data_IF_287330033637
#
_entry.id   IF_287330033637
#
_cell.length_a   1.000
_cell.length_b   1.000
_cell.length_c   1.000
_cell.angle_alpha   90.00
_cell.angle_beta   90.00
_cell.angle_gamma   90.00
#
_symmetry.space_group_name_H-M   'P 1'
#
loop_
_entity.id
_entity.type
_entity.pdbx_description
1 polymer ?
#
# COMPACT_ATOMS: atom_id res chain seq x y z
N UNK A 1 -22.19 0.11 -21.09
CA UNK A 1 -20.76 1.05 -20.77
C UNK A 1 -20.52 1.92 -21.57
N UNK A 2 -20.90 3.29 -21.46
CA UNK A 2 -20.70 4.08 -22.18
C UNK A 2 -18.86 5.00 -22.72
N UNK A 3 -18.55 4.58 -23.84
CA UNK A 3 -17.07 5.05 -24.61
C UNK A 3 -17.35 6.48 -24.46
N UNK A 4 -16.23 7.27 -23.42
CA UNK A 4 -16.23 8.92 -23.17
C UNK A 4 -14.47 8.90 -23.87
N UNK A 5 -15.44 10.15 -24.80
CA UNK A 5 -14.01 10.84 -25.62
C UNK A 5 -13.37 11.58 -24.68
N UNK A 6 -12.07 11.81 -24.26
CA UNK A 6 -11.70 13.11 -22.84
C UNK A 6 -10.53 13.36 -24.26
N UNK A 7 -10.82 13.51 -25.53
CA UNK A 7 -9.98 14.67 -26.31
C UNK A 7 -8.61 13.78 -26.10
N UNK A 8 -7.86 12.63 -25.68
CA UNK A 8 -7.18 11.71 -25.70
C UNK A 8 -7.13 10.50 -27.03
N UNK A 9 -5.95 10.45 -27.35
CA UNK A 9 -5.93 9.35 -27.97
C UNK A 9 -6.10 7.81 -27.95
N UNK A 10 -7.70 7.84 -27.41
CA UNK A 10 -8.40 6.50 -26.94
C UNK A 10 -9.69 6.74 -26.40
N UNK A 11 -10.54 6.07 -26.46
CA UNK A 11 -11.78 5.73 -25.26
C UNK A 11 -11.14 5.46 -23.45
N UNK A 12 -11.75 5.90 -23.06
CA UNK A 12 -11.64 5.61 -21.60
C UNK A 12 -12.53 4.27 -21.01
N UNK A 13 -11.76 3.38 -20.80
CA UNK A 13 -12.74 2.35 -20.21
C UNK A 13 -12.75 1.96 -18.60
N UNK A 14 -13.76 1.66 -18.29
CA UNK A 14 -13.45 0.68 -16.74
C UNK A 14 -13.66 -0.95 -16.82
N UNK A 15 -12.53 -1.83 -16.35
CA UNK A 15 -12.57 -2.95 -16.10
C UNK A 15 -12.43 -3.66 -14.88
N UNK A 16 -12.70 -4.63 -14.79
CA UNK A 16 -12.27 -5.29 -13.62
C UNK A 16 -10.48 -5.34 -14.14
N UNK A 17 -9.59 -5.74 -13.10
CA UNK A 17 -8.62 -5.50 -12.94
C UNK A 17 -7.77 -6.95 -13.52
N UNK A 18 -6.47 -6.92 -14.20
CA UNK A 18 -6.14 -8.29 -14.63
C UNK A 18 -4.79 -8.39 -13.59
N UNK A 19 -4.26 -9.75 -13.79
CA UNK A 19 -2.83 -9.96 -13.70
C UNK A 19 -1.86 -8.95 -13.66
N UNK A 20 -2.08 -8.80 -15.12
CA UNK A 20 -0.91 -8.05 -16.29
C UNK A 20 -1.01 -6.54 -15.66
N UNK A 21 -1.67 -6.19 -15.04
CA UNK A 21 -1.89 -4.97 -14.88
C UNK A 21 -0.71 -3.91 -13.57
N UNK A 22 -0.10 -5.34 -13.24
CA UNK A 22 0.27 -4.48 -11.65
C UNK A 22 1.52 -4.02 -12.18
N UNK A 23 2.42 -4.17 -12.87
CA UNK A 23 3.26 -3.41 -13.68
C UNK A 23 3.04 -1.75 -13.65
N UNK A 24 2.01 -1.66 -14.74
CA UNK A 24 1.49 -0.28 -15.31
C UNK A 24 0.93 0.39 -13.75
N UNK A 25 0.25 -0.59 -12.82
CA UNK A 25 -0.37 0.05 -11.83
C UNK A 25 0.69 0.55 -10.78
N UNK A 26 1.81 -0.36 -10.80
CA UNK A 26 2.64 0.36 -10.01
C UNK A 26 3.72 1.43 -10.65
N UNK A 27 3.62 1.58 -11.78
CA UNK A 27 4.29 2.75 -12.59
C UNK A 27 3.96 3.69 -12.29
N UNK A 28 2.31 3.55 -12.36
CA UNK A 28 1.40 4.94 -13.05
C UNK A 28 1.04 5.60 -12.18
N UNK A 29 0.46 4.76 -11.14
CA UNK A 29 -0.52 4.57 -9.83
C UNK A 29 0.04 4.94 -8.50
N UNK A 30 1.27 3.96 -8.02
CA UNK A 30 1.44 3.49 -6.78
C UNK A 30 3.28 3.89 -7.17
N UNK A 31 4.02 4.93 -7.15
CA UNK A 31 5.47 4.84 -7.81
C UNK A 31 5.72 4.94 -6.47
N UNK A 32 5.16 5.05 -5.32
CA UNK A 32 5.78 4.89 -3.85
C UNK A 32 6.09 3.56 -3.32
N UNK A 33 5.02 2.26 -3.49
CA UNK A 33 5.16 0.69 -2.93
C UNK A 33 6.52 0.39 -4.25
N UNK A 34 6.63 -0.76 -3.84
CA UNK A 34 7.53 -1.87 -4.61
C UNK A 34 6.72 -2.32 -6.08
N UNK A 35 7.11 -2.90 -6.68
CA UNK A 35 6.48 -3.92 -7.69
C UNK A 35 5.78 -4.72 -7.28
N UNK A 36 6.72 -5.37 -6.51
CA UNK A 36 6.26 -6.71 -5.42
C UNK A 36 4.69 -6.77 -4.64
N UNK A 37 4.84 -5.55 -4.03
CA UNK A 37 3.76 -5.07 -3.03
C UNK A 37 2.29 -4.74 -3.76
N UNK A 38 2.70 -4.07 -4.61
CA UNK A 38 1.48 -3.82 -5.81
C UNK A 38 0.94 -5.05 -6.39
N UNK A 39 2.05 -6.33 -6.80
CA UNK A 39 1.99 -7.35 -7.16
C UNK A 39 0.73 -8.11 -6.16
N UNK A 40 1.96 -8.32 -5.06
CA UNK A 40 0.74 -9.09 -4.40
C UNK A 40 -0.37 -8.64 -3.58
N UNK A 41 -0.91 -7.21 -3.32
CA UNK A 41 -2.00 -6.83 -3.50
C UNK A 41 -3.04 -6.97 -4.15
N UNK A 42 -2.39 -6.94 -5.90
CA UNK A 42 -3.69 -7.26 -6.58
C UNK A 42 -3.93 -8.35 -6.65
N UNK A 43 -2.83 -9.45 -6.65
CA UNK A 43 -3.36 -11.12 -6.03
C UNK A 43 -4.15 -11.22 -5.54
N UNK A 44 -3.87 -10.83 -4.21
CA UNK A 44 -5.00 -10.99 -3.26
C UNK A 44 -6.38 -10.38 -3.08
N UNK A 45 -6.72 -9.25 -4.06
CA UNK A 45 -7.62 -8.90 -4.36
C UNK A 45 -8.05 -10.03 -5.37
N UNK A 46 -7.60 -10.43 -6.57
CA UNK A 46 -8.17 -11.78 -7.64
C UNK A 46 -8.51 -13.06 -6.85
N UNK A 47 -8.03 -12.93 -5.64
CA UNK A 47 -7.92 -14.42 -5.36
C UNK A 47 -9.03 -14.65 -3.99
N UNK A 48 -9.39 -13.22 -4.26
CA UNK A 48 -10.75 -13.39 -2.58
C UNK A 48 -12.05 -13.31 -2.48
N UNK A 49 -12.16 -13.91 -4.18
CA UNK A 49 -13.58 -14.93 -4.23
C UNK A 49 -14.27 -14.08 -4.16
N UNK A 50 -14.58 -12.69 -4.44
CA UNK A 50 -15.26 -11.38 -4.70
C UNK A 50 -15.65 -11.06 -3.65
N UNK A 51 -14.82 -11.23 -2.26
CA UNK A 51 -14.96 -10.70 -1.32
C UNK A 51 -14.21 -8.36 -2.11
N UNK A 52 -13.62 -8.55 -2.78
CA UNK A 52 -12.75 -7.91 -3.30
C UNK A 52 -13.08 -7.64 -4.90
N UNK A 53 -13.59 -6.22 -4.98
CA UNK A 53 -13.40 -6.32 -6.61
C UNK A 53 -12.54 -4.91 -6.86
N UNK A 54 -11.42 -4.93 -7.76
CA UNK A 54 -10.55 -4.36 -8.32
C UNK A 54 -10.91 -4.04 -9.31
N UNK A 55 -11.01 -2.16 -9.41
CA UNK A 55 -11.20 -1.74 -11.22
C UNK A 55 -10.36 -1.15 -11.63
N UNK A 56 -9.98 -1.30 -12.91
CA UNK A 56 -9.14 -0.05 -13.28
C UNK A 56 -9.56 0.87 -14.38
N UNK A 57 -9.00 1.83 -14.65
CA UNK A 57 -9.52 2.89 -15.82
C UNK A 57 -8.29 2.50 -17.04
N UNK A 58 -8.81 2.24 -17.73
CA UNK A 58 -7.57 1.77 -19.13
C UNK A 58 -8.00 3.04 -19.88
N UNK A 59 -6.68 3.77 -20.36
CA UNK A 59 -6.73 4.10 -21.93
C UNK A 59 -5.93 3.77 -22.70
N UNK A 60 -5.57 3.65 -24.23
CA UNK A 60 -4.79 3.23 -25.23
C UNK A 60 -4.48 1.37 -24.57
N UNK A 61 -4.90 0.79 -23.90
CA UNK A 61 -4.71 -0.39 -23.19
C UNK A 61 -3.72 -0.64 -22.16
N UNK A 62 -3.66 0.31 -21.59
CA UNK A 62 -2.73 1.03 -20.39
C UNK A 62 -3.87 1.12 -19.01
N UNK A 63 -3.90 0.48 -17.94
CA UNK A 63 -4.07 0.97 -16.68
C UNK A 63 -3.32 2.61 -16.29
N UNK A 64 -4.35 3.44 -16.24
CA UNK A 64 -4.47 5.06 -15.89
C UNK A 64 -4.84 5.52 -14.32
N UNK A 65 -5.61 4.67 -13.71
CA UNK A 65 -6.40 4.75 -12.56
C UNK A 65 -6.59 3.25 -11.92
N UNK A 66 -6.96 3.53 -10.87
CA UNK A 66 -7.95 2.51 -10.30
C UNK A 66 -8.78 2.61 -9.28
N UNK A 67 -9.25 1.44 -8.46
CA UNK A 67 -10.52 1.45 -6.98
C UNK A 67 -10.66 0.05 -7.01
N UNK A 68 -10.84 0.04 -5.63
CA UNK A 68 -10.89 -1.02 -4.85
C UNK A 68 -12.61 -1.01 -4.29
N UNK A 69 -13.03 -2.16 -4.40
CA UNK A 69 -14.47 -1.99 -3.71
C UNK A 69 -14.34 -3.34 -2.88
N UNK A 70 -14.84 -3.40 -1.71
CA UNK A 70 -14.46 -4.78 -0.89
C UNK A 70 -15.85 -4.49 -0.26
N UNK A 71 -16.20 -5.70 0.38
CA UNK A 71 -17.82 -6.29 0.88
C UNK A 71 -17.34 -5.91 2.33
N UNK A 72 -17.93 -5.52 3.33
CA UNK A 72 -18.01 -5.35 4.71
C UNK A 72 -18.02 -6.27 5.23
N UNK A 73 -17.10 -7.21 6.14
CA UNK A 73 -17.25 -7.70 7.02
C UNK A 73 -18.51 -8.34 7.96
N UNK A 74 -18.78 -7.27 8.36
CA UNK A 74 -19.59 -7.03 9.68
C UNK A 74 -21.22 -6.75 8.83
N UNK A 75 -21.72 -5.91 7.56
CA UNK A 75 -22.82 -5.82 7.36
C UNK A 75 -22.97 -5.81 5.21
N UNK A 76 -23.75 -6.94 5.19
CA UNK A 76 -23.68 -7.14 3.48
C UNK A 76 -24.25 -6.17 2.51
N UNK A 77 -24.86 -5.21 3.86
CA UNK A 77 -25.57 -4.25 2.87
C UNK A 77 -24.58 -3.42 2.51
N UNK A 78 -23.11 -3.08 3.64
CA UNK A 78 -22.59 -2.14 3.81
C UNK A 78 -21.41 -2.74 2.43
N UNK A 79 -20.45 -2.10 1.71
CA UNK A 79 -19.20 -2.19 0.79
C UNK A 79 -18.19 -0.81 1.09
N UNK A 80 -17.03 -1.35 1.39
CA UNK A 80 -15.64 -0.27 1.24
C UNK A 80 -14.91 0.05 0.22
N UNK A 81 -14.69 0.92 0.14
CA UNK A 81 -14.03 1.92 -1.53
C UNK A 81 -12.78 2.14 -0.79
N UNK A 82 -11.94 1.62 -1.83
CA UNK A 82 -10.50 2.23 -1.41
C UNK A 82 -9.52 1.77 -2.25
N UNK A 83 -8.26 2.04 -2.13
CA UNK A 83 -6.96 2.27 -3.11
C UNK A 83 -7.51 2.96 -4.72
N UNK A 84 -8.40 4.42 -4.13
CA UNK A 84 -8.33 5.08 -5.28
C UNK A 84 -7.02 6.14 -5.88
N UNK A 85 -6.65 5.70 -7.23
CA UNK A 85 -5.54 5.88 -7.03
C UNK A 85 -5.77 6.58 -8.84
N UNK A 86 -5.32 7.88 -9.32
CA UNK A 86 -4.86 7.90 -10.77
C UNK A 86 -3.71 8.61 -11.01
N UNK A 87 -3.43 8.22 -11.88
CA UNK A 87 -1.83 8.88 -12.80
C UNK A 87 -1.69 10.40 -12.65
N UNK A 88 -0.67 10.76 -12.38
CA UNK A 88 -0.43 12.17 -12.67
C UNK A 88 -1.18 12.82 -13.82
N UNK A 89 -0.50 12.10 -15.11
CA UNK A 89 -1.18 13.18 -16.05
C UNK A 89 -3.05 13.37 -16.51
N UNK A 90 -3.60 12.21 -15.63
CA UNK A 90 -5.04 12.46 -15.81
C UNK A 90 -5.97 12.47 -14.74
N UNK A 91 -5.30 12.89 -13.68
CA UNK A 91 -5.94 13.28 -12.54
C UNK A 91 -7.06 14.56 -12.44
N UNK A 92 -6.68 15.44 -13.71
CA UNK A 92 -7.60 16.44 -14.09
C UNK A 92 -8.72 16.24 -15.19
N UNK A 93 -8.83 15.35 -15.80
CA UNK A 93 -9.26 14.50 -17.05
C UNK A 93 -11.17 13.68 -16.38
N UNK A 94 -10.94 13.65 -14.83
CA UNK A 94 -12.60 13.39 -14.28
C UNK A 94 -11.96 11.38 -14.62
N UNK A 95 -11.14 11.28 -14.52
CA UNK A 95 -10.65 9.41 -14.39
C UNK A 95 -11.40 9.08 -13.06
N UNK A 96 -11.33 9.97 -11.49
CA UNK A 96 -11.49 9.39 -10.53
C UNK A 96 -13.20 9.20 -10.72
N UNK A 97 -13.57 10.33 -10.93
CA UNK A 97 -15.22 10.71 -11.14
C UNK A 97 -16.29 8.99 -11.87
N UNK A 98 -15.20 8.56 -13.00
CA UNK A 98 -15.74 7.46 -13.38
C UNK A 98 -15.48 6.12 -12.85
N UNK A 99 -14.16 6.18 -11.92
CA UNK A 99 -14.18 4.87 -11.28
C UNK A 99 -14.98 4.98 -10.32
N UNK A 100 -15.47 5.84 -9.54
CA UNK A 100 -16.77 6.21 -8.55
C UNK A 100 -18.05 5.59 -9.08
N UNK A 101 -18.10 6.08 -10.34
CA UNK A 101 -19.40 5.66 -10.45
C UNK A 101 -19.46 4.48 -10.49
N UNK A 102 -17.98 3.65 -11.05
CA UNK A 102 -18.03 2.01 -11.24
C UNK A 102 -17.97 1.32 -10.29
N UNK A 103 -17.56 1.84 -9.17
CA UNK A 103 -17.55 1.32 -7.96
C UNK A 103 -18.88 1.37 -6.98
N UNK A 104 -19.58 2.17 -7.19
CA UNK A 104 -21.24 2.37 -6.88
C UNK A 104 -21.79 1.45 -7.44
N UNK A 105 -21.65 0.96 -8.88
CA UNK A 105 -22.38 0.29 -9.84
C UNK A 105 -21.90 -1.30 -9.26
N UNK A 106 -20.87 -1.54 -9.04
CA UNK A 106 -20.24 -2.60 -8.32
C UNK A 106 -20.63 -2.91 -7.03
N UNK A 107 -20.82 -2.06 -6.08
CA UNK A 107 -21.33 -2.15 -4.69
C UNK A 107 -22.97 -2.44 -5.03
N UNK A 108 -23.22 -2.05 -6.08
CA UNK A 108 -25.08 -2.01 -6.04
C UNK A 108 -25.38 -3.67 -6.55
N UNK A 109 -24.55 -3.79 -7.53
CA UNK A 109 -24.20 -5.65 -8.47
C UNK A 109 -24.59 -6.61 -7.02
N UNK A 110 -23.23 -6.27 -5.97
CA UNK A 110 -23.12 -6.92 -4.97
C UNK A 110 -24.11 -6.80 -3.80
N UNK A 111 -24.95 -6.32 -4.34
CA UNK A 111 -26.27 -6.16 -3.11
C UNK A 111 -26.18 -4.75 -2.30
N UNK A 112 -25.28 -4.61 -1.81
CA UNK A 112 -24.86 -2.91 -1.06
C UNK A 112 -25.79 -1.93 -1.35
N UNK A 113 -26.32 -1.43 -0.13
CA UNK A 113 -26.87 -0.46 0.01
C UNK A 113 -26.32 1.12 0.05
N UNK A 114 -25.07 0.92 0.72
CA UNK A 114 -24.03 2.21 0.91
C UNK A 114 -22.98 1.39 0.90
N UNK A 115 -22.10 2.76 0.72
CA UNK A 115 -20.59 2.72 0.39
C UNK A 115 -19.84 3.49 1.16
N UNK A 116 -18.63 2.88 1.70
CA UNK A 116 -18.46 3.85 2.52
C UNK A 116 -16.63 3.74 2.38
N UNK A 117 -16.09 4.77 2.96
CA UNK A 117 -14.96 5.29 2.77
C UNK A 117 -14.30 5.53 4.21
N UNK A 118 -12.93 5.20 4.62
CA UNK A 118 -12.56 5.76 5.79
C UNK A 118 -11.34 6.54 5.43
N UNK A 119 -11.33 7.23 6.03
CA UNK A 119 -10.48 8.60 5.50
C UNK A 119 -9.65 9.21 7.14
N UNK A 120 -8.27 9.34 7.10
CA UNK A 120 -7.71 10.28 8.46
C UNK A 120 -8.63 11.57 8.51
N UNK A 121 -8.58 12.16 9.15
CA UNK A 121 -9.74 13.80 9.70
C UNK A 121 -8.31 15.04 9.18
N UNK A 122 -7.10 14.42 9.00
CA UNK A 122 -6.40 15.20 8.74
C UNK A 122 -6.25 15.76 7.07
N UNK A 123 -7.09 14.49 6.30
CA UNK A 123 -6.79 14.69 4.64
C UNK A 123 -8.39 15.73 4.13
N UNK A 124 -8.50 16.54 4.23
CA UNK A 124 -9.17 17.57 4.46
C UNK A 124 -9.78 17.30 2.92
N UNK A 125 -9.11 17.84 2.31
CA UNK A 125 -8.76 17.49 0.15
C UNK A 125 -9.36 16.63 -0.26
N UNK A 126 -9.31 15.45 0.39
CA UNK A 126 -9.47 14.49 -0.07
C UNK A 126 -10.78 14.18 0.56
N UNK A 127 -11.31 14.18 1.94
CA UNK A 127 -12.51 14.77 2.23
C UNK A 127 -13.50 15.27 1.35
N UNK A 128 -13.07 16.37 0.99
CA UNK A 128 -13.75 17.31 0.48
C UNK A 128 -14.38 17.05 -0.73
N UNK A 129 -13.26 16.03 -1.84
CA UNK A 129 -13.59 15.48 -2.83
C UNK A 129 -14.67 14.08 -2.71
N UNK A 130 -14.63 13.55 -1.75
CA UNK A 130 -15.73 12.22 -1.43
C UNK A 130 -16.85 13.04 -1.41
N UNK A 131 -16.99 14.11 -0.68
CA UNK A 131 -18.31 14.89 -0.24
C UNK A 131 -18.73 15.54 -1.56
N UNK A 132 -18.38 15.99 -2.53
CA UNK A 132 -18.73 16.35 -3.96
C UNK A 132 -18.91 15.49 -4.77
N UNK A 133 -18.98 14.38 -4.46
CA UNK A 133 -19.57 12.59 -5.14
C UNK A 133 -20.32 12.03 -4.22
N UNK A 134 -20.97 12.54 -3.39
CA UNK A 134 -22.42 12.77 -2.47
C UNK A 134 -21.79 11.82 -1.63
N UNK A 135 -21.12 11.22 -1.10
CA UNK A 135 -20.43 10.85 0.48
C UNK A 135 -20.67 11.83 1.66
N UNK A 136 -21.21 11.17 2.66
CA UNK A 136 -21.58 12.22 3.93
C UNK A 136 -20.79 11.28 4.93
N UNK A 137 -20.37 12.77 6.23
CA UNK A 137 -19.54 12.30 7.23
C UNK A 137 -20.55 11.66 8.22
N UNK A 138 -20.25 10.50 8.55
CA UNK A 138 -20.75 9.45 9.95
C UNK A 138 -20.48 10.35 10.93
N UNK A 139 -21.36 9.94 11.96
CA UNK A 139 -21.12 10.27 13.55
C UNK A 139 -19.99 9.49 14.32
N UNK A 140 -19.07 9.05 13.48
CA UNK A 140 -18.38 7.97 14.86
C UNK A 140 -16.88 8.61 15.40
N UNK A 141 -16.87 8.49 16.57
CA UNK A 141 -15.76 8.31 17.74
C UNK A 141 -14.79 7.25 17.39
N UNK A 142 -13.74 7.59 17.03
CA UNK A 142 -12.55 6.51 17.49
C UNK A 142 -11.96 6.81 18.52
N UNK A 143 -11.85 6.27 20.20
CA UNK A 143 -11.49 6.12 20.74
C UNK A 143 -9.55 5.18 20.95
N UNK A 144 -8.92 5.60 21.72
CA UNK A 144 -7.41 4.94 21.52
C UNK A 144 -7.37 4.97 23.10
N UNK A 145 -6.33 3.89 23.50
CA UNK A 145 -5.66 4.05 24.64
C UNK A 145 -4.14 3.50 24.22
N UNK A 146 -2.91 4.05 24.45
CA UNK A 146 -2.00 3.43 24.61
C UNK A 146 -1.96 2.31 25.52
N UNK A 147 -1.00 1.34 25.60
CA UNK A 147 -0.71 0.31 26.34
C UNK A 147 0.48 0.50 26.48
N UNK A 148 1.00 0.83 27.98
CA UNK A 148 2.86 0.86 27.91
C UNK A 148 3.03 -0.33 27.35
N UNK A 149 4.26 -0.58 26.90
CA UNK A 149 4.86 -2.05 26.54
C UNK A 149 5.49 -1.93 28.43
N UNK A 150 5.18 -3.69 28.79
CA UNK A 150 6.06 -3.92 29.96
C UNK A 150 7.43 -3.89 29.37
N UNK A 151 8.05 -3.04 30.25
CA UNK A 151 9.52 -2.68 30.40
C UNK A 151 10.40 -4.53 30.32
N UNK A 152 10.42 -5.36 29.96
CA UNK A 152 11.25 -6.31 29.63
C UNK A 152 12.61 -6.24 30.32
N UNK A 153 12.48 -6.07 31.73
CA UNK A 153 14.08 -6.24 32.64
C UNK A 153 14.55 -6.94 32.04
N UNK A 154 15.50 -6.82 31.01
CA UNK A 154 16.87 -7.23 31.10
C UNK A 154 17.87 -7.61 32.49
N UNK A 155 17.63 -9.21 32.54
CA UNK A 155 18.21 -9.29 33.88
C UNK A 155 19.71 -9.91 32.71
N UNK A 156 20.68 -8.61 33.43
CA UNK A 156 22.15 -8.53 32.87
C UNK A 156 23.03 -9.53 34.29
N UNK A 157 22.75 -11.03 33.20
CA UNK A 157 23.56 -11.90 34.20
C UNK A 157 25.23 -11.50 34.85
N UNK A 158 25.01 -10.87 35.81
CA UNK A 158 26.57 -10.16 35.69
C UNK A 158 28.08 -11.52 36.07
N UNK A 159 28.25 -11.84 34.87
CA UNK A 159 29.07 -12.39 34.84
C UNK A 159 30.77 -12.04 36.15
N UNK A 160 30.45 -13.05 37.47
CA UNK A 160 31.87 -12.77 38.14
C UNK A 160 33.22 -13.12 37.14
N UNK A 161 33.79 -12.48 37.11
CA UNK A 161 35.32 -12.27 36.58
C UNK A 161 35.96 -13.57 37.90
N UNK A 162 36.17 -14.49 36.99
CA UNK A 162 37.36 -15.28 38.22
C UNK A 162 38.38 -14.84 38.08
N UNK A 163 38.97 -14.03 39.11
CA UNK A 163 40.58 -14.13 38.93
C UNK A 163 41.49 -14.70 39.22
N UNK A 164 42.21 -15.14 38.52
CA UNK A 164 43.32 -16.46 38.61
C UNK A 164 44.55 -16.34 38.41
N UNK A 165 45.39 -15.30 39.22
CA UNK A 165 46.80 -15.17 39.56
C UNK A 165 47.30 -16.44 39.68
N UNK A 166 48.10 -17.06 38.55
CA UNK A 166 49.46 -17.28 38.95
C UNK A 166 50.12 -17.75 38.08
N UNK A 167 51.17 -17.00 37.96
CA UNK A 167 53.06 -16.96 36.91
C UNK A 167 53.41 -17.91 36.34
N UNK A 168 53.99 -17.73 35.77
CA UNK A 168 55.26 -18.40 35.72
C UNK A 168 56.51 -18.09 33.95
N UNK A 169 57.38 -17.75 35.11
CA UNK A 169 58.31 -17.01 34.06
C UNK A 169 58.67 -18.07 32.06
N UNK A 170 59.20 -16.73 31.55
CA UNK A 170 59.70 -18.01 30.32
C UNK A 170 60.11 -17.33 29.03
N UNK A 171 60.58 -16.14 28.66
CA UNK A 171 61.86 -16.04 27.60
C UNK A 171 61.40 -15.88 26.35
N UNK A 172 62.23 -14.74 26.39
CA UNK A 172 62.25 -14.14 24.61
C UNK A 172 63.06 -14.58 23.57
N UNK A 173 62.56 -14.92 22.37
CA UNK A 173 63.46 -14.83 21.23
C UNK A 173 62.85 -13.78 20.70
N UNK A 174 63.69 -12.14 19.70
CA UNK A 174 63.21 -11.72 18.74
C UNK A 174 63.91 -12.41 17.26
N UNK A 175 63.09 -12.14 16.21
CA UNK A 175 63.56 -11.55 15.04
C UNK A 175 62.23 -11.27 14.01
N UNK A 176 62.14 -10.64 13.30
CA UNK A 176 63.06 -9.72 12.36
C UNK A 176 62.30 -9.96 11.39
N UNK A 177 62.09 -8.42 10.44
CA UNK A 177 62.25 -9.13 8.72
C UNK A 177 61.07 -8.26 8.32
N UNK A 178 60.08 -7.03 7.96
CA UNK A 178 60.50 -6.98 6.81
C UNK A 178 59.59 -6.80 5.66
N UNK A 179 58.74 -6.44 4.99
CA UNK A 179 58.67 -4.93 4.31
C UNK A 179 58.27 -5.45 2.02
N UNK A 180 57.72 -5.15 1.99
CA UNK A 180 57.10 -4.23 0.87
C UNK A 180 56.23 -4.88 0.25
N UNK A 181 55.39 -4.28 0.11
CA UNK A 181 54.94 -2.74 -0.93
C UNK A 181 54.57 -3.50 -2.59
N UNK A 182 53.55 -2.95 -3.27
CA UNK A 182 53.51 -2.57 -4.81
C UNK A 182 52.54 -2.97 -5.47
N UNK A 183 51.61 -2.76 -5.81
CA UNK A 183 50.90 -1.91 -7.24
C UNK A 183 50.37 -2.64 -7.87
N UNK A 184 49.26 -1.89 -8.44
CA UNK A 184 48.61 -1.70 -9.82
C UNK A 184 48.21 -2.93 -10.64
N UNK A 185 47.25 -3.60 -11.07
CA UNK A 185 46.62 -2.97 -11.92
C UNK A 185 45.04 -3.22 -12.41
#
# INVERSE_FOLDING_TARGET
>A
MANQDFGLTGALKIRPAEEGDAAHLHTFCFPEKTKEQVTEELQADLESNGQTTRLVAESSGYPIGQITVSKDSGDAEVAQVGNLAVSGPFRQLGVADYLIEAAEAAATENGAKTLEIELPSSETNVIQRYKDWGFVEKPLVILQKMLDAAEVEEEVEEVEEVDDTNGDEGQVVETGGEQQELLDA
#
